data_IF_769495092982
#
_entry.id   IF_769495092982
#
_cell.length_a   1.000
_cell.length_b   1.000
_cell.length_c   1.000
_cell.angle_alpha   90.00
_cell.angle_beta   90.00
_cell.angle_gamma   90.00
#
_symmetry.space_group_name_H-M   'P 1'
#
loop_
_entity.id
_entity.type
_entity.pdbx_description
1 polymer ?
#
# COMPACT_ATOMS: atom_id res chain seq x y z
N UNK A 1 2.77 17.74 21.04
CA UNK A 1 3.41 18.00 19.51
C UNK A 1 2.88 18.34 18.60
N UNK A 2 2.71 19.16 17.94
CA UNK A 2 1.94 19.95 16.60
C UNK A 2 2.38 19.10 15.45
N UNK A 3 2.07 17.49 14.50
CA UNK A 3 2.35 17.36 13.19
C UNK A 3 1.75 18.51 12.64
N UNK A 4 2.85 18.96 11.65
CA UNK A 4 2.54 20.07 10.42
C UNK A 4 1.46 19.05 9.47
N UNK A 5 0.31 19.63 9.41
CA UNK A 5 -0.96 19.02 8.04
C UNK A 5 -0.25 19.82 7.60
N UNK A 6 0.95 19.27 6.31
CA UNK A 6 1.19 19.59 4.96
C UNK A 6 -0.35 19.71 4.77
N UNK A 7 -0.42 20.80 3.59
CA UNK A 7 -1.61 20.90 2.85
C UNK A 7 -1.43 19.96 1.83
N UNK A 8 -1.45 18.59 1.51
CA UNK A 8 -1.45 17.89 0.41
C UNK A 8 -2.01 18.34 -0.57
N UNK A 9 -1.41 18.79 -1.64
CA UNK A 9 -2.09 19.03 -3.28
C UNK A 9 -2.56 18.08 -3.47
N UNK A 10 -3.46 17.78 -4.61
CA UNK A 10 -3.85 16.80 -5.45
C UNK A 10 -2.72 16.22 -6.41
N UNK A 11 -1.47 17.10 -6.59
CA UNK A 11 -0.54 17.03 -7.51
C UNK A 11 0.81 16.28 -6.23
N UNK A 12 0.89 16.86 -5.43
CA UNK A 12 1.68 16.29 -4.11
C UNK A 12 1.16 15.12 -3.41
N UNK A 13 0.04 14.36 -3.76
CA UNK A 13 -0.65 13.13 -3.62
C UNK A 13 -0.19 11.98 -4.72
N UNK A 14 0.67 12.39 -5.98
CA UNK A 14 0.25 11.71 -6.86
C UNK A 14 1.43 10.44 -6.33
N UNK A 15 2.33 10.54 -5.61
CA UNK A 15 3.08 9.23 -5.23
C UNK A 15 4.01 9.66 -3.67
N UNK A 16 3.15 9.43 -2.42
CA UNK A 16 3.82 9.52 -1.11
C UNK A 16 3.62 8.47 0.01
N UNK A 17 4.38 8.48 0.63
CA UNK A 17 3.90 7.74 1.83
C UNK A 17 3.04 9.25 2.86
N UNK A 18 1.91 8.62 3.15
CA UNK A 18 1.17 9.95 3.95
C UNK A 18 1.21 9.59 5.45
N UNK A 19 1.50 8.50 5.67
CA UNK A 19 1.83 7.98 7.12
C UNK A 19 2.57 7.06 7.70
N UNK A 20 3.32 6.48 8.93
CA UNK A 20 3.27 5.54 9.39
C UNK A 20 2.74 5.17 10.77
N UNK A 21 2.21 3.97 10.00
CA UNK A 21 1.21 3.37 11.66
C UNK A 21 1.62 2.34 12.31
N UNK A 22 2.61 1.45 12.42
CA UNK A 22 3.33 0.39 12.58
C UNK A 22 2.93 -0.21 13.67
N UNK A 23 2.33 0.44 14.32
CA UNK A 23 1.97 0.05 16.00
C UNK A 23 0.27 -0.32 15.66
N UNK A 24 -0.19 0.53 15.08
CA UNK A 24 -1.62 -0.06 14.54
C UNK A 24 -1.87 -1.47 13.66
N UNK A 25 -1.05 -1.77 12.86
CA UNK A 25 -0.55 -2.83 11.78
C UNK A 25 -0.56 -4.20 12.58
N UNK A 26 0.21 -4.09 13.15
CA UNK A 26 0.33 -5.63 13.78
C UNK A 26 -0.34 -5.94 14.88
N UNK A 27 -1.41 -5.47 15.14
CA UNK A 27 -2.70 -6.44 15.13
C UNK A 27 -3.72 -7.16 14.15
N UNK A 28 -3.12 -6.28 13.23
CA UNK A 28 -3.93 -6.66 11.75
C UNK A 28 -3.30 -7.84 11.32
N UNK A 29 -1.81 -7.78 11.62
CA UNK A 29 -0.96 -8.99 10.65
C UNK A 29 -1.16 -10.63 11.27
N UNK A 30 -1.73 -10.29 12.49
CA UNK A 30 -2.35 -11.61 13.76
C UNK A 30 -3.16 -12.07 12.98
N UNK A 31 -4.25 -11.59 11.74
CA UNK A 31 -5.50 -11.77 11.65
C UNK A 31 -5.58 -12.46 9.96
N UNK A 32 -4.07 -12.17 9.84
CA UNK A 32 -4.06 -12.71 8.20
C UNK A 32 -4.22 -14.08 8.10
N UNK A 33 -5.43 -15.03 7.03
CA UNK A 33 -5.41 -16.15 6.45
C UNK A 33 -4.19 -16.61 6.34
N UNK A 34 -4.08 -17.94 6.59
CA UNK A 34 -2.53 -18.41 6.27
C UNK A 34 -2.67 -18.41 4.27
N UNK A 35 -3.79 -18.52 3.51
CA UNK A 35 -4.03 -18.24 2.56
C UNK A 35 -3.59 -17.01 2.04
N UNK A 36 -4.00 -15.91 2.77
CA UNK A 36 -3.02 -14.85 2.12
C UNK A 36 -1.56 -14.72 2.36
N UNK A 37 -1.18 -15.75 3.28
CA UNK A 37 0.54 -15.30 3.59
C UNK A 37 1.08 -15.70 2.67
N UNK A 38 0.65 -16.56 1.84
CA UNK A 38 1.57 -17.10 0.48
C UNK A 38 1.55 -16.14 -0.60
N UNK A 39 1.13 -15.21 -0.55
CA UNK A 39 1.24 -13.87 -1.48
C UNK A 39 2.80 -13.26 -1.36
N UNK A 40 3.17 -12.94 -0.44
CA UNK A 40 4.43 -12.77 0.01
C UNK A 40 5.63 -13.34 -0.78
N UNK A 41 5.20 -15.11 -0.96
CA UNK A 41 6.64 -15.59 -2.06
C UNK A 41 6.46 -15.46 -3.24
N UNK A 42 5.44 -15.03 -3.85
CA UNK A 42 5.19 -14.72 -5.51
C UNK A 42 5.98 -13.70 -6.34
N UNK A 43 7.05 -14.19 -6.82
CA UNK A 43 8.35 -13.51 -7.75
C UNK A 43 7.73 -13.40 -9.23
N UNK A 44 7.83 -11.89 -9.64
CA UNK A 44 7.70 -11.28 -10.80
C UNK A 44 6.29 -11.13 -10.95
N UNK A 45 5.05 -11.14 -10.12
CA UNK A 45 3.85 -10.85 -9.77
C UNK A 45 3.34 -11.19 -8.35
N UNK A 46 1.50 -10.43 -8.62
CA UNK A 46 1.40 -9.84 -7.70
C UNK A 46 -0.39 -10.95 -7.34
N UNK A 47 -0.05 -11.47 -6.06
CA UNK A 47 -1.38 -11.51 -4.85
C UNK A 47 -2.99 -10.59 -4.53
N UNK A 48 -4.06 -11.05 -5.57
CA UNK A 48 -4.84 -10.19 -4.43
C UNK A 48 -5.76 -11.37 -4.11
N UNK A 49 -6.34 -10.63 -2.93
CA UNK A 49 -7.71 -11.46 -2.31
C UNK A 49 -8.91 -10.19 -1.50
N UNK A 50 -10.09 -10.67 -1.63
CA UNK A 50 -10.94 -10.15 -0.82
C UNK A 50 -11.14 -11.16 0.72
N UNK A 51 -10.39 -12.45 1.14
CA UNK A 51 -10.62 -13.22 1.85
C UNK A 51 -10.61 -12.39 2.95
N UNK A 52 -11.87 -13.03 4.24
CA UNK A 52 -11.78 -12.37 5.48
C UNK A 52 -11.40 -10.58 5.64
N UNK A 53 -11.48 -10.10 4.36
CA UNK A 53 -11.34 -8.38 5.22
C UNK A 53 -12.29 -7.77 5.71
N UNK A 54 -13.78 -8.42 5.89
CA UNK A 54 -14.76 -7.81 6.50
C UNK A 54 -15.18 -8.22 7.87
N UNK A 55 -14.07 -9.41 8.23
CA UNK A 55 -13.90 -10.02 9.43
C UNK A 55 -12.95 -8.98 10.70
N UNK A 56 -12.08 -8.42 9.79
CA UNK A 56 -11.55 -7.03 10.59
C UNK A 56 -12.26 -5.87 11.19
N UNK A 57 -11.43 -5.13 12.18
CA UNK A 57 -11.83 -4.26 13.09
C UNK A 57 -11.80 -3.39 12.45
N UNK A 58 -12.75 -2.65 12.24
CA UNK A 58 -12.22 -1.11 11.79
C UNK A 58 -11.31 0.05 11.95
N UNK A 59 -10.62 0.40 11.16
CA UNK A 59 -11.02 0.66 9.35
C UNK A 59 -10.68 -0.28 8.74
N UNK A 60 -10.12 -0.83 9.05
CA UNK A 60 -9.13 -2.51 7.95
C UNK A 60 -10.49 -2.77 7.27
N UNK A 61 -11.47 -2.93 7.67
CA UNK A 61 -12.80 -3.77 7.06
C UNK A 61 -13.38 -3.17 5.63
N UNK A 62 -13.10 -1.83 5.60
CA UNK A 62 -13.36 -0.88 4.55
C UNK A 62 -12.21 -1.18 3.20
N UNK A 63 -11.23 -2.17 3.52
CA UNK A 63 -10.17 -2.33 2.39
C UNK A 63 -10.72 -3.03 1.09
N UNK A 64 -10.47 -2.87 0.12
CA UNK A 64 -11.06 -3.67 -1.02
C UNK A 64 -10.06 -5.12 -1.23
N UNK A 65 -9.05 -5.16 -0.83
CA UNK A 65 -8.85 -6.56 -0.30
C UNK A 65 -7.00 -6.31 -0.21
N UNK A 66 -6.67 -7.95 -0.09
CA UNK A 66 -5.10 -7.99 0.65
C UNK A 66 -4.42 -7.60 -0.75
N UNK A 67 -3.19 -7.50 -0.77
CA UNK A 67 -2.28 -7.60 -2.11
C UNK A 67 -0.87 -7.94 -1.23
N UNK A 68 -0.19 -8.27 -2.28
CA UNK A 68 1.10 -9.02 -1.75
C UNK A 68 1.77 -9.60 -2.95
N UNK A 69 2.95 -9.59 -2.67
CA UNK A 69 4.17 -10.22 -3.83
C UNK A 69 5.65 -10.33 -2.83
N UNK A 70 6.60 -11.17 -3.34
CA UNK A 70 8.05 -11.02 -2.87
C UNK A 70 8.87 -10.03 -3.82
N UNK A 71 8.27 -9.47 -5.02
CA UNK A 71 9.07 -8.94 -6.18
C UNK A 71 7.68 -8.78 -7.03
N UNK A 72 7.76 -7.89 -7.52
CA UNK A 72 6.65 -7.63 -9.24
C UNK A 72 7.45 -7.33 -9.83
N UNK A 73 7.77 -7.61 -11.53
CA UNK A 73 7.80 -6.94 -12.47
C UNK A 73 7.28 -5.39 -13.06
N UNK A 74 7.95 -4.60 -13.91
CA UNK A 74 7.40 -3.52 -14.10
C UNK A 74 6.38 -4.12 -14.83
N UNK A 75 5.51 -3.26 -14.86
CA UNK A 75 3.68 -3.54 -14.95
C UNK A 75 2.83 -1.94 -15.34
N UNK A 76 1.47 -1.91 -15.62
CA UNK A 76 0.67 -1.18 -15.24
C UNK A 76 -0.91 -2.10 -15.46
N UNK A 77 -1.67 -1.24 -14.30
CA UNK A 77 -3.11 -1.85 -14.20
C UNK A 77 -3.72 -0.86 -14.99
N UNK A 78 -4.15 -0.89 -16.11
CA UNK A 78 -4.92 -0.30 -17.31
C UNK A 78 -6.52 -0.50 -17.20
N UNK A 79 -6.63 -1.21 -16.09
CA UNK A 79 -8.37 -1.83 -16.32
C UNK A 79 -8.88 -0.65 -15.23
N UNK A 80 -8.62 -0.01 -14.51
CA UNK A 80 -8.85 1.04 -12.96
C UNK A 80 -8.68 2.76 -13.53
N UNK A 81 -9.40 2.81 -14.76
CA UNK A 81 -8.88 3.77 -15.33
C UNK A 81 -9.92 5.37 -14.05
N UNK A 82 -9.34 6.18 -13.35
CA UNK A 82 -9.85 6.81 -13.14
C UNK A 82 -10.14 7.12 -11.37
N UNK A 83 -9.12 6.07 -10.99
CA UNK A 83 -9.01 6.14 -9.28
C UNK A 83 -7.67 5.47 -9.13
N UNK A 84 -7.20 5.79 -7.89
CA UNK A 84 -6.10 5.50 -7.56
C UNK A 84 -5.90 4.71 -6.31
N UNK A 85 -4.94 3.74 -6.06
CA UNK A 85 -4.54 2.59 -5.00
C UNK A 85 -4.03 3.67 -3.91
N UNK A 86 -4.26 3.40 -3.13
CA UNK A 86 -3.93 3.79 -1.56
C UNK A 86 -3.83 2.51 -1.20
N UNK A 87 -2.51 2.06 -0.20
CA UNK A 87 -1.91 1.32 0.14
C UNK A 87 -1.55 1.10 1.34
N UNK A 88 -2.05 -0.03 2.93
CA UNK A 88 -1.64 0.52 4.13
C UNK A 88 -0.35 -1.01 3.88
N UNK A 89 1.08 -0.60 3.92
CA UNK A 89 1.69 -1.66 4.16
C UNK A 89 1.22 -2.37 5.76
N UNK A 90 0.99 -3.58 5.88
CA UNK A 90 1.17 -4.31 6.88
C UNK A 90 3.04 -5.14 7.43
N UNK A 91 3.60 -5.83 5.74
CA UNK A 91 4.47 -6.04 6.31
C UNK A 91 5.62 -5.65 5.06
N UNK A 92 7.08 -5.88 5.33
CA UNK A 92 8.14 -5.95 4.23
C UNK A 92 8.98 -4.62 4.34
N UNK A 93 9.81 -4.89 3.73
CA UNK A 93 11.09 -3.01 3.29
C UNK A 93 11.32 -3.46 1.84
N UNK A 94 10.08 -2.85 1.30
CA UNK A 94 10.39 -2.84 -0.13
C UNK A 94 10.64 -1.75 -0.67
N UNK A 95 11.29 -1.19 -2.09
CA UNK A 95 11.15 0.32 -2.69
C UNK A 95 10.09 -0.17 -4.12
N UNK A 96 8.76 0.88 -4.05
CA UNK A 96 8.03 1.49 -4.47
C UNK A 96 9.00 1.85 -6.08
N UNK A 97 8.68 1.98 -7.21
CA UNK A 97 9.11 2.50 -8.33
C UNK A 97 8.37 2.72 -9.01
N UNK A 98 7.66 3.74 -9.33
CA UNK A 98 7.02 4.66 -10.28
C UNK A 98 7.65 5.24 -11.46
N UNK A 99 7.24 4.99 -12.98
CA UNK A 99 8.07 5.75 -13.62
C UNK A 99 6.83 6.97 -14.42
N UNK A 100 7.30 8.08 -14.07
CA UNK A 100 6.66 9.07 -14.12
C UNK A 100 7.69 9.90 -15.82
N UNK A 101 7.09 10.04 -16.95
CA UNK A 101 7.31 10.31 -18.08
C UNK A 101 9.16 9.92 -18.05
N UNK A 102 9.99 10.34 -18.41
CA UNK A 102 11.15 10.00 -18.28
C UNK A 102 11.94 9.22 -17.33
N UNK A 103 11.41 9.52 -16.09
CA UNK A 103 12.58 9.48 -14.65
C UNK A 103 11.36 8.05 -13.92
N UNK A 104 12.45 7.78 -12.91
CA UNK A 104 11.77 6.90 -12.20
C UNK A 104 11.45 7.14 -10.57
N UNK A 105 10.39 7.21 -10.30
CA UNK A 105 10.79 7.60 -8.61
C UNK A 105 10.66 6.72 -8.11
N UNK A 106 11.46 6.66 -6.82
CA UNK A 106 11.59 5.05 -5.92
C UNK A 106 11.25 5.89 -4.45
N UNK A 107 10.38 5.14 -3.60
CA UNK A 107 9.40 5.67 -2.30
C UNK A 107 9.29 4.28 -1.93
N UNK A 108 10.78 4.42 -0.78
CA UNK A 108 10.95 3.47 0.46
C UNK A 108 9.57 3.45 0.54
N UNK A 109 9.12 1.73 1.01
CA UNK A 109 7.86 0.94 1.63
C UNK A 109 8.29 0.23 2.70
N UNK A 110 7.76 0.43 3.88
CA UNK A 110 8.17 -0.50 5.01
C UNK A 110 7.19 -0.94 5.70
N UNK A 111 6.58 -1.65 6.87
CA UNK A 111 5.46 -1.94 7.91
C UNK A 111 5.10 -0.82 8.41
N UNK A 112 3.47 -0.70 8.10
CA UNK A 112 2.80 0.96 8.79
C UNK A 112 2.95 1.98 7.68
N UNK A 113 3.90 1.75 6.35
CA UNK A 113 3.53 3.32 5.84
C UNK A 113 2.38 2.81 5.27
N UNK A 114 1.13 4.33 5.49
CA UNK A 114 0.16 4.30 4.20
C UNK A 114 1.02 5.32 3.02
N UNK A 115 0.54 4.55 1.72
CA UNK A 115 1.17 4.78 0.68
C UNK A 115 0.34 4.96 -0.57
N UNK A 116 0.45 6.08 -1.53
CA UNK A 116 -0.55 6.41 -2.78
C UNK A 116 0.53 6.27 -4.09
N UNK A 117 -0.49 5.97 -5.23
CA UNK A 117 0.21 5.74 -6.49
C UNK A 117 -0.91 5.82 -7.20
N UNK A 118 -0.50 6.43 -8.49
CA UNK A 118 -1.46 6.17 -10.08
C UNK A 118 -1.09 4.51 -10.26
N UNK A 119 -1.79 3.70 -10.16
CA UNK A 119 -1.75 2.33 -10.77
C UNK A 119 -1.74 2.21 -12.73
N UNK A 120 -2.62 3.35 -13.25
CA UNK A 120 -2.03 3.61 -14.56
C UNK A 120 -0.62 3.92 -15.00
N UNK A 121 -0.04 4.48 -13.79
CA UNK A 121 1.48 4.32 -14.47
C UNK A 121 2.58 3.26 -14.27
N UNK A 122 3.41 3.28 -15.21
CA UNK A 122 3.87 2.36 -15.06
C UNK A 122 5.17 1.85 -13.61
N UNK A 123 4.66 0.70 -12.91
CA UNK A 123 5.69 0.61 -11.73
C UNK A 123 5.66 -0.99 -11.03
N UNK A 124 6.38 -1.05 -10.68
CA UNK A 124 7.08 -2.66 -9.86
C UNK A 124 7.85 -1.99 -8.36
N UNK A 125 7.84 -3.03 -7.75
CA UNK A 125 8.07 -3.51 -6.20
C UNK A 125 9.29 -3.98 -5.89
N UNK A 126 10.65 -3.91 -5.26
CA UNK A 126 11.68 -4.63 -5.29
C UNK A 126 11.85 -4.96 -3.99
N UNK A 127 12.50 -5.90 -3.63
CA UNK A 127 12.79 -6.10 -2.28
C UNK A 127 14.16 -4.84 -1.66
N UNK A 128 14.28 -4.25 -0.63
CA UNK A 128 15.11 -2.97 -0.74
C UNK A 128 16.28 -3.61 -0.59
N UNK A 129 16.99 -4.83 0.32
CA UNK A 129 18.48 -5.31 0.39
C UNK A 129 18.06 -6.89 -0.33
N UNK A 130 18.23 -7.35 -1.15
CA UNK A 130 18.15 -8.37 -2.09
C UNK A 130 19.42 -9.43 -1.58
N UNK A 131 20.23 -8.74 -0.56
CA UNK A 131 21.27 -9.78 0.33
C UNK A 131 21.07 -10.13 1.62
N UNK A 132 20.13 -9.53 2.06
CA UNK A 132 19.37 -10.36 3.25
C UNK A 132 18.32 -11.98 3.26
N UNK A 133 19.11 -12.63 3.93
CA UNK A 133 17.98 -14.00 3.76
C UNK A 133 16.38 -14.00 4.14
N UNK A 134 16.02 -12.89 3.94
CA UNK A 134 14.85 -12.92 4.41
C UNK A 134 13.44 -12.59 3.93
N UNK A 135 13.10 -13.49 3.17
CA UNK A 135 11.72 -14.56 2.89
C UNK A 135 10.48 -13.86 3.25
N UNK A 136 10.49 -12.34 3.41
CA UNK A 136 9.14 -12.16 3.79
C UNK A 136 9.01 -11.01 2.68
N UNK A 137 8.24 -11.07 1.63
CA UNK A 137 7.94 -10.42 1.04
C UNK A 137 6.69 -8.95 1.63
N UNK A 138 6.23 -8.40 0.24
CA UNK A 138 5.51 -7.18 1.01
C UNK A 138 3.78 -8.02 1.03
N UNK A 139 3.25 -7.26 2.29
CA UNK A 139 1.55 -7.48 2.52
C UNK A 139 1.02 -5.72 2.64
N UNK A 140 0.00 -5.79 2.07
CA UNK A 140 -0.73 -4.55 2.65
C UNK A 140 -1.98 -4.80 2.23
N UNK A 141 -3.26 -4.03 2.91
CA UNK A 141 -4.37 -3.71 2.41
C UNK A 141 -4.84 -2.57 1.61
N UNK A 142 -5.53 -2.92 0.58
CA UNK A 142 -5.45 -1.81 -0.31
C UNK A 142 -7.32 -1.13 -0.44
N UNK A 143 -6.76 0.22 -1.19
CA UNK A 143 -8.28 0.84 -1.59
C UNK A 143 -8.33 1.22 -2.52
N UNK A 144 -9.04 1.20 -3.56
CA UNK A 144 -9.32 1.79 -4.88
C UNK A 144 -10.27 2.71 -4.96
N UNK A 145 -9.72 4.48 -4.47
CA UNK A 145 -10.55 5.35 -4.32
C UNK A 145 -10.57 6.42 -5.78
N UNK A 146 -11.70 6.62 -6.05
CA UNK A 146 -11.86 7.23 -7.26
C UNK A 146 -11.43 8.30 -7.12
N UNK A 147 -10.80 9.58 -7.86
CA UNK A 147 -10.35 10.66 -8.23
C UNK A 147 -10.79 11.61 -7.45
N UNK A 148 -12.09 12.19 -7.50
CA UNK A 148 -13.38 12.86 -6.84
C UNK A 148 -13.62 12.62 -5.39
N UNK A 149 -13.41 11.14 -5.11
CA UNK A 149 -13.22 11.29 -3.73
C UNK A 149 -11.96 11.27 -2.64
N UNK A 150 -10.68 11.09 -3.27
CA UNK A 150 -9.37 10.39 -2.97
C UNK A 150 -8.63 11.62 -1.55
N UNK A 151 -8.96 13.06 -1.58
CA UNK A 151 -9.02 13.42 -0.75
C UNK A 151 -9.26 13.33 0.47
N UNK A 152 -10.50 13.52 0.68
CA UNK A 152 -11.36 13.32 1.66
C UNK A 152 -11.01 11.32 2.46
N UNK A 153 -11.14 10.54 1.24
CA UNK A 153 -11.05 9.12 1.72
C UNK A 153 -9.89 9.31 2.19
N UNK A 154 -8.82 9.71 1.89
CA UNK A 154 -7.31 9.69 2.49
C UNK A 154 -7.35 10.58 3.90
N UNK A 155 -8.11 11.58 3.84
CA UNK A 155 -7.82 12.20 5.58
C UNK A 155 -8.68 11.94 6.40
N UNK A 156 -10.00 10.81 6.12
CA UNK A 156 -10.64 10.13 6.93
C UNK A 156 -10.10 9.04 7.33
N UNK A 157 -9.20 8.10 6.27
CA UNK A 157 -8.45 6.96 6.46
C UNK A 157 -7.05 7.23 7.99
N UNK A 158 -6.55 7.98 7.46
CA UNK A 158 -5.23 8.71 8.14
C UNK A 158 -6.18 8.95 9.40
N UNK A 159 -7.47 9.76 9.90
CA UNK A 159 -7.80 9.94 11.12
C UNK A 159 -7.92 8.85 11.81
N UNK A 160 -8.88 7.80 11.35
CA UNK A 160 -9.56 6.62 11.48
C UNK A 160 -8.18 5.99 12.57
N UNK A 161 -7.26 5.53 11.51
CA UNK A 161 -5.75 5.23 11.69
C UNK A 161 -5.11 5.66 13.08
N UNK A 162 -4.92 7.08 13.17
CA UNK A 162 -4.63 7.95 14.18
C UNK A 162 -5.66 7.91 15.82
N UNK A 163 -6.64 7.03 15.71
CA UNK A 163 -7.22 7.04 16.73
C UNK A 163 -7.20 5.60 17.59
N UNK A 164 -6.49 4.90 16.77
CA UNK A 164 -6.20 3.13 17.04
C UNK A 164 -5.39 3.07 18.43
#
# INVERSE_FOLDING_TARGET
MTHPTRHLTAAGMMQSVLGNFVDQVRPVLDQVPASIMKFTRIKGDVGTSWEGVSLLAEPFDEADGWVGCLDVVKHRDTHWKGERTLILSLMGDHLLHVQEKSRVVEIPVRAGDLFLFDQNLEHWLTTRDSTLPSQEGFLGLYWMIPKAHLQARVQTLIHELAEL
#
